data_IF_743768414615
#
_entry.id   IF_743768414615
#
_cell.length_a   1.000
_cell.length_b   1.000
_cell.length_c   1.000
_cell.angle_alpha   90.00
_cell.angle_beta   90.00
_cell.angle_gamma   90.00
#
_symmetry.space_group_name_H-M   'P 1'
#
loop_
_entity.id
_entity.type
_entity.pdbx_description
1 polymer ?
#
# COMPACT_ATOMS: atom_id res chain seq x y z
N UNK A 1 -26.33 -10.66 -4.90
CA UNK A 1 -26.19 -11.44 -5.84
C UNK A 1 -25.24 -12.62 -5.09
N UNK A 2 -26.19 -13.29 -4.85
CA UNK A 2 -25.44 -14.89 -4.61
C UNK A 2 -24.89 -15.71 -6.00
N UNK A 3 -23.44 -15.99 -5.43
CA UNK A 3 -23.12 -17.30 -7.00
C UNK A 3 -22.72 -18.55 -6.21
N UNK A 4 -23.80 -19.16 -6.36
CA UNK A 4 -23.90 -20.72 -5.98
C UNK A 4 -22.86 -21.35 -6.66
N UNK A 5 -22.75 -22.82 -6.53
CA UNK A 5 -22.46 -23.87 -7.02
C UNK A 5 -23.35 -24.94 -7.13
N UNK A 6 -22.82 -26.19 -7.33
CA UNK A 6 -23.45 -27.26 -7.66
C UNK A 6 -24.30 -27.58 -6.31
N UNK A 7 -25.20 -28.28 -5.84
CA UNK A 7 -25.92 -28.93 -4.97
C UNK A 7 -24.73 -30.14 -4.32
N UNK A 8 -24.67 -30.56 -2.93
CA UNK A 8 -23.87 -31.56 -2.81
C UNK A 8 -24.72 -31.92 -1.49
N UNK A 9 -24.23 -33.65 -1.31
CA UNK A 9 -24.21 -33.70 0.27
C UNK A 9 -23.60 -32.92 1.14
N UNK A 10 -24.52 -32.81 2.39
CA UNK A 10 -23.57 -32.07 3.46
C UNK A 10 -22.34 -32.80 4.22
N UNK A 11 -22.40 -34.02 4.08
CA UNK A 11 -21.16 -34.81 4.32
C UNK A 11 -20.24 -34.76 3.66
N UNK A 12 -20.21 -34.53 2.35
CA UNK A 12 -18.62 -33.76 1.48
C UNK A 12 -18.64 -32.23 1.82
N UNK A 13 -18.87 -31.98 2.62
CA UNK A 13 -18.75 -30.26 2.84
C UNK A 13 -17.56 -30.44 4.08
N UNK A 14 -17.20 -29.05 4.12
CA UNK A 14 -15.86 -29.09 4.43
C UNK A 14 -15.78 -28.89 6.39
N UNK A 15 -17.33 -28.37 6.61
CA UNK A 15 -18.57 -27.95 7.80
C UNK A 15 -18.02 -29.68 8.46
N UNK A 16 -18.56 -30.84 7.94
CA UNK A 16 -18.98 -32.13 7.89
C UNK A 16 -17.88 -32.80 8.29
N UNK A 17 -16.50 -32.43 7.64
CA UNK A 17 -15.21 -33.28 7.70
C UNK A 17 -14.74 -32.33 8.89
N UNK A 18 -14.87 -31.68 9.65
CA UNK A 18 -14.21 -30.62 10.60
C UNK A 18 -15.38 -30.75 11.82
N UNK A 19 -16.37 -31.97 11.79
CA UNK A 19 -17.03 -32.80 13.34
C UNK A 19 -18.82 -32.12 12.95
N UNK A 20 -18.97 -31.14 12.50
CA UNK A 20 -20.27 -30.35 12.36
C UNK A 20 -21.30 -31.63 11.74
N UNK A 21 -21.25 -32.73 11.77
CA UNK A 21 -22.13 -33.72 11.28
C UNK A 21 -23.82 -33.61 12.16
N UNK A 22 -23.64 -33.62 12.49
CA UNK A 22 -25.10 -32.99 13.93
C UNK A 22 -26.25 -32.27 12.56
N UNK A 23 -25.36 -31.42 11.82
CA UNK A 23 -26.33 -30.72 11.27
C UNK A 23 -27.06 -31.26 9.91
N UNK A 24 -26.45 -32.47 9.33
CA UNK A 24 -26.77 -33.10 8.45
C UNK A 24 -28.12 -33.11 8.21
N UNK A 25 -28.73 -33.61 9.43
CA UNK A 25 -29.99 -34.00 9.76
C UNK A 25 -30.87 -32.13 9.53
N UNK A 26 -30.61 -31.37 9.38
CA UNK A 26 -31.18 -30.05 9.49
C UNK A 26 -31.49 -29.77 7.99
N UNK A 27 -30.34 -30.39 7.00
CA UNK A 27 -30.25 -29.86 5.58
C UNK A 27 -29.13 -31.20 4.68
N UNK A 28 -29.46 -32.50 4.57
CA UNK A 28 -28.84 -33.76 4.22
C UNK A 28 -28.14 -33.16 2.32
N UNK A 29 -28.57 -32.30 1.89
CA UNK A 29 -28.32 -31.17 0.78
C UNK A 29 -28.25 -29.85 0.99
N UNK A 30 -26.90 -29.70 0.69
CA UNK A 30 -27.19 -27.97 0.36
C UNK A 30 -26.39 -27.31 -0.69
N UNK A 31 -25.99 -26.15 -1.23
CA UNK A 31 -25.50 -25.29 -1.76
C UNK A 31 -24.09 -24.59 -1.04
N UNK A 32 -23.17 -24.65 -1.97
CA UNK A 32 -22.04 -23.91 -1.88
C UNK A 32 -22.23 -22.26 -2.47
N UNK A 33 -21.66 -21.36 -1.55
CA UNK A 33 -21.57 -19.91 -1.74
C UNK A 33 -20.21 -19.32 -1.75
N UNK A 34 -20.00 -18.64 -3.02
CA UNK A 34 -19.24 -17.97 -3.14
C UNK A 34 -18.89 -16.67 -2.67
N UNK A 35 -20.35 -15.90 -2.00
CA UNK A 35 -20.46 -14.65 -1.48
C UNK A 35 -22.11 -14.33 -0.62
N UNK A 36 -22.06 -13.94 0.23
CA UNK A 36 -23.28 -13.63 1.15
C UNK A 36 -23.13 -12.43 1.85
N UNK A 37 -24.15 -11.74 1.94
CA UNK A 37 -24.22 -10.34 2.79
C UNK A 37 -24.96 -10.59 3.55
N UNK A 38 -24.15 -10.27 4.61
CA UNK A 38 -24.91 -10.17 6.13
C UNK A 38 -25.07 -8.92 6.78
N UNK A 39 -25.82 -9.00 7.97
CA UNK A 39 -27.25 -7.75 8.02
C UNK A 39 -26.30 -6.58 7.96
N UNK A 40 -25.16 -6.18 8.11
CA UNK A 40 -24.80 -4.81 8.03
C UNK A 40 -24.18 -4.42 6.72
N UNK A 41 -24.88 -5.31 5.79
CA UNK A 41 -24.56 -5.26 4.13
C UNK A 41 -23.22 -5.04 4.02
N UNK A 42 -22.23 -6.16 4.53
CA UNK A 42 -20.90 -6.27 4.35
C UNK A 42 -21.16 -7.90 3.27
N UNK A 43 -20.12 -7.53 2.04
CA UNK A 43 -20.18 -9.02 1.63
C UNK A 43 -19.19 -9.75 2.17
N UNK A 44 -19.20 -11.12 2.74
CA UNK A 44 -18.43 -11.99 3.12
C UNK A 44 -18.36 -13.25 1.92
N UNK A 45 -16.83 -13.91 2.05
CA UNK A 45 -16.59 -14.69 0.98
C UNK A 45 -15.64 -15.92 1.95
N UNK A 46 -15.67 -16.59 1.18
CA UNK A 46 -14.96 -17.92 1.17
C UNK A 46 -13.51 -17.46 1.47
N UNK A 47 -12.44 -17.63 2.26
CA UNK A 47 -11.25 -16.91 2.49
C UNK A 47 -11.08 -15.53 2.59
N UNK A 48 -12.07 -14.87 3.25
CA UNK A 48 -12.59 -13.50 3.62
C UNK A 48 -12.47 -14.04 4.78
N UNK A 49 -12.13 -12.41 5.83
CA UNK A 49 -12.03 -12.30 6.90
C UNK A 49 -13.43 -11.72 8.19
N UNK A 50 -14.10 -12.52 8.84
CA UNK A 50 -14.56 -12.06 9.80
C UNK A 50 -14.78 -11.61 11.17
N UNK A 51 -15.38 -10.70 11.72
CA UNK A 51 -15.95 -10.69 13.55
C UNK A 51 -17.40 -11.18 13.50
N UNK A 52 -17.21 -12.28 14.74
CA UNK A 52 -18.44 -12.41 15.25
C UNK A 52 -18.47 -12.92 16.57
N UNK A 53 -20.03 -13.18 16.95
CA UNK A 53 -20.20 -13.47 18.21
C UNK A 53 -20.09 -14.93 17.99
N UNK A 54 -19.14 -15.33 19.26
CA UNK A 54 -18.69 -17.15 19.41
C UNK A 54 -19.61 -16.90 21.14
N UNK A 55 -20.37 -18.27 20.76
CA UNK A 55 -20.99 -18.81 22.02
C UNK A 55 -19.89 -19.11 23.23
N UNK A 56 -19.07 -19.26 22.91
CA UNK A 56 -17.98 -19.46 24.14
C UNK A 56 -17.50 -17.98 24.32
N UNK A 57 -17.07 -16.70 23.57
CA UNK A 57 -16.80 -15.80 24.73
C UNK A 57 -17.97 -14.95 24.64
N UNK A 58 -17.97 -13.82 25.38
CA UNK A 58 -18.66 -12.21 25.43
C UNK A 58 -17.90 -11.57 24.43
N UNK A 59 -16.61 -11.42 24.24
CA UNK A 59 -15.89 -10.54 23.57
C UNK A 59 -15.94 -11.20 21.86
N UNK A 60 -16.46 -9.90 20.83
CA UNK A 60 -16.28 -10.35 19.27
C UNK A 60 -14.84 -11.06 18.88
N UNK A 61 -14.77 -12.57 18.57
CA UNK A 61 -14.09 -12.91 17.92
C UNK A 61 -13.44 -13.05 16.68
N UNK A 62 -12.34 -13.11 16.06
CA UNK A 62 -11.95 -12.96 14.34
C UNK A 62 -11.77 -14.53 13.67
N UNK A 63 -11.90 -14.46 12.80
CA UNK A 63 -11.96 -16.09 11.91
C UNK A 63 -11.75 -15.60 10.41
N UNK A 64 -11.44 -16.91 9.71
CA UNK A 64 -11.39 -16.54 8.27
C UNK A 64 -12.81 -17.55 7.69
N UNK A 65 -13.73 -17.15 7.08
CA UNK A 65 -14.38 -17.65 6.75
C UNK A 65 -13.68 -19.21 5.52
N UNK A 66 -14.04 -20.29 5.87
CA UNK A 66 -13.38 -21.30 4.93
C UNK A 66 -14.53 -21.70 4.35
N UNK A 67 -15.93 -21.41 4.62
CA UNK A 67 -17.11 -22.25 3.78
C UNK A 67 -18.60 -21.67 4.31
N UNK A 68 -19.40 -21.18 2.98
CA UNK A 68 -20.30 -20.93 3.56
C UNK A 68 -21.67 -21.65 2.07
N UNK A 69 -22.63 -22.27 3.14
CA UNK A 69 -23.38 -22.95 2.95
C UNK A 69 -25.03 -22.64 2.99
N UNK A 70 -25.64 -22.70 2.03
CA UNK A 70 -27.16 -22.25 2.02
C UNK A 70 -27.70 -23.93 1.71
N UNK A 71 -29.22 -23.92 2.29
CA UNK A 71 -30.16 -25.01 1.89
C UNK A 71 -30.68 -24.86 0.67
N UNK A 72 -30.49 -26.82 0.02
CA UNK A 72 -30.74 -26.56 -1.06
C UNK A 72 -32.19 -26.30 -1.65
N UNK A 73 -33.08 -26.67 -0.58
CA UNK A 73 -34.76 -26.27 -0.48
C UNK A 73 -35.38 -24.93 -1.31
N UNK A 74 -34.66 -24.06 -0.20
CA UNK A 74 -35.10 -22.67 -0.45
C UNK A 74 -33.56 -21.59 -1.30
N UNK A 75 -32.73 -22.16 -0.97
CA UNK A 75 -31.11 -21.41 -1.18
C UNK A 75 -31.00 -20.14 -0.33
N UNK A 76 -31.94 -20.65 1.37
CA UNK A 76 -31.25 -19.45 2.31
C UNK A 76 -30.12 -19.92 2.86
N UNK A 77 -29.38 -19.31 3.93
CA UNK A 77 -28.28 -19.17 4.62
C UNK A 77 -28.82 -20.27 5.83
N UNK A 78 -28.05 -21.58 5.18
CA UNK A 78 -28.01 -22.39 6.44
C UNK A 78 -26.65 -22.54 7.55
N UNK A 79 -25.57 -21.69 7.23
CA UNK A 79 -24.41 -21.74 8.35
C UNK A 79 -23.64 -20.98 7.11
N UNK A 80 -22.05 -20.91 8.39
CA UNK A 80 -20.85 -20.22 8.04
C UNK A 80 -19.74 -21.05 8.57
N UNK A 81 -18.81 -21.81 8.01
CA UNK A 81 -17.83 -22.44 8.53
C UNK A 81 -16.40 -21.18 9.14
N UNK A 82 -15.85 -21.09 9.39
CA UNK A 82 -15.14 -19.68 10.27
C UNK A 82 -14.11 -20.95 10.87
N UNK A 83 -12.77 -20.78 10.57
CA UNK A 83 -11.73 -21.45 10.96
C UNK A 83 -10.97 -20.09 11.78
N UNK A 84 -11.12 -20.28 13.31
CA UNK A 84 -10.69 -19.59 14.32
C UNK A 84 -9.79 -18.57 14.37
N UNK A 85 -9.39 -17.62 14.57
CA UNK A 85 -8.10 -16.90 14.70
C UNK A 85 -7.90 -16.02 16.19
N UNK A 86 -6.49 -16.08 16.38
CA UNK A 86 -5.70 -15.41 17.72
C UNK A 86 -5.81 -13.91 16.68
N UNK A 87 -6.02 -12.80 17.85
CA UNK A 87 -5.87 -11.30 17.58
C UNK A 87 -5.09 -11.16 18.89
N UNK A 88 -4.11 -10.86 18.38
CA UNK A 88 -2.90 -10.37 19.73
C UNK A 88 -3.32 -9.04 20.10
N UNK A 89 -2.97 -9.06 21.79
CA UNK A 89 -3.28 -7.57 22.19
C UNK A 89 -2.12 -6.48 22.17
N UNK A 90 -0.97 -6.94 21.29
CA UNK A 90 0.32 -6.15 21.29
C UNK A 90 0.57 -5.81 19.94
N UNK A 91 1.13 -4.85 19.34
CA UNK A 91 0.86 -4.00 18.58
C UNK A 91 2.37 -4.65 17.62
N UNK A 92 2.06 -5.09 16.22
CA UNK A 92 3.01 -6.05 15.70
C UNK A 92 3.51 -4.82 14.90
N UNK A 93 4.77 -4.21 14.68
CA UNK A 93 6.40 -3.13 14.19
C UNK A 93 5.85 -3.80 12.83
N UNK A 94 6.08 -2.89 11.53
CA UNK A 94 5.86 -1.11 11.38
C UNK A 94 4.97 -0.92 11.50
N UNK A 95 3.54 -1.94 11.38
CA UNK A 95 2.35 -1.95 11.57
C UNK A 95 1.63 -0.65 12.49
N UNK A 96 2.21 -1.40 13.25
CA UNK A 96 1.28 -0.85 14.78
C UNK A 96 -0.41 -1.42 15.23
N UNK A 97 -0.30 -2.56 13.90
CA UNK A 97 -1.61 -3.02 14.21
C UNK A 97 -1.92 -4.51 14.89
N UNK A 98 -2.69 -4.77 15.59
CA UNK A 98 -2.72 -6.13 16.49
C UNK A 98 -2.12 -7.57 14.74
N UNK A 99 -1.24 -8.61 15.51
CA UNK A 99 -1.04 -9.74 14.66
C UNK A 99 -2.10 -10.96 14.65
N UNK A 100 -2.64 -11.38 13.09
CA UNK A 100 -3.60 -12.47 14.04
C UNK A 100 -2.79 -13.74 13.66
N UNK A 101 -3.30 -14.25 13.98
CA UNK A 101 -3.05 -15.98 13.59
C UNK A 101 -3.80 -17.20 13.74
N UNK A 102 -3.90 -17.62 12.28
CA UNK A 102 -4.77 -18.62 12.53
C UNK A 102 -4.89 -20.00 13.34
N UNK A 103 -5.47 -20.36 13.76
CA UNK A 103 -5.76 -22.03 14.35
C UNK A 103 -6.27 -22.89 13.80
N UNK A 104 -5.87 -23.27 12.93
CA UNK A 104 -5.95 -24.42 11.81
C UNK A 104 -6.18 -25.78 12.51
N UNK A 105 -7.74 -26.50 12.41
CA UNK A 105 -7.95 -27.18 12.80
C UNK A 105 -9.34 -26.56 13.41
N UNK A 106 -9.17 -25.40 14.04
CA UNK A 106 -10.26 -24.99 15.04
C UNK A 106 -11.21 -24.52 14.61
N UNK A 107 -12.61 -24.80 14.32
CA UNK A 107 -13.56 -24.04 13.50
C UNK A 107 -14.38 -24.34 14.20
N UNK A 108 -15.60 -22.69 14.27
CA UNK A 108 -17.12 -22.78 14.59
C UNK A 108 -17.86 -22.98 13.57
N UNK A 109 -19.25 -23.17 13.36
CA UNK A 109 -20.05 -23.64 12.41
C UNK A 109 -21.23 -22.70 13.09
N UNK A 110 -21.55 -21.15 12.66
CA UNK A 110 -21.97 -20.57 13.09
C UNK A 110 -23.53 -19.61 11.54
N UNK A 111 -24.53 -19.08 12.28
CA UNK A 111 -25.21 -18.83 11.71
C UNK A 111 -25.28 -17.57 11.12
N UNK A 112 -25.70 -16.92 10.12
CA UNK A 112 -25.27 -15.94 9.29
C UNK A 112 -25.50 -14.67 10.54
N UNK A 113 -26.53 -14.38 11.27
CA UNK A 113 -26.68 -13.43 12.51
C UNK A 113 -25.46 -13.42 13.29
N UNK A 114 -24.76 -14.67 13.72
CA UNK A 114 -23.23 -14.21 14.63
C UNK A 114 -22.50 -13.77 13.77
N UNK A 115 -22.36 -13.38 12.68
CA UNK A 115 -21.54 -12.46 11.59
C UNK A 115 -21.83 -11.10 12.36
N UNK A 116 -20.74 -10.48 12.88
CA UNK A 116 -20.90 -9.09 12.76
C UNK A 116 -20.84 -8.02 11.89
N UNK A 117 -19.34 -8.27 11.14
CA UNK A 117 -18.99 -7.92 9.77
C UNK A 117 -17.77 -8.46 9.35
N UNK A 118 -18.05 -8.05 7.87
CA UNK A 118 -16.14 -8.41 7.52
C UNK A 118 -15.03 -7.61 7.82
N UNK A 119 -14.08 -7.95 8.12
CA UNK A 119 -12.76 -7.23 8.36
C UNK A 119 -11.61 -7.56 7.42
N UNK A 120 -11.00 -6.34 6.96
CA UNK A 120 -9.56 -6.35 5.83
C UNK A 120 -8.48 -6.95 6.74
N UNK A 121 -8.28 -8.07 6.71
CA UNK A 121 -6.29 -8.75 7.47
C UNK A 121 -5.61 -8.97 6.07
N UNK A 122 -4.31 -8.46 5.79
CA UNK A 122 -3.56 -8.24 5.25
C UNK A 122 -2.37 -9.41 5.64
N UNK A 123 -1.63 -9.89 4.69
CA UNK A 123 -0.16 -10.78 5.29
C UNK A 123 0.72 -9.46 6.07
N UNK A 124 1.73 -10.39 7.03
CA UNK A 124 2.52 -9.67 8.08
C UNK A 124 3.78 -9.49 6.83
N UNK A 125 3.97 -9.09 5.44
CA UNK A 125 5.20 -9.00 4.83
C UNK A 125 6.20 -8.50 5.40
N UNK A 126 6.12 -7.52 6.37
CA UNK A 126 7.48 -6.82 7.36
C UNK A 126 8.17 -7.85 8.07
N UNK A 127 7.14 -8.44 8.51
CA UNK A 127 7.79 -9.67 9.83
C UNK A 127 8.78 -11.31 8.58
N UNK A 128 8.49 -11.15 7.50
CA UNK A 128 8.45 -11.93 6.61
C UNK A 128 9.59 -11.70 5.25
N UNK A 129 10.22 -10.73 5.54
CA UNK A 129 10.68 -9.94 4.15
C UNK A 129 9.95 -10.29 2.96
N UNK A 130 8.80 -10.62 2.68
CA UNK A 130 8.02 -10.70 1.34
C UNK A 130 8.49 -10.03 0.45
N UNK A 131 9.45 -10.35 -0.85
CA UNK A 131 9.67 -9.59 -1.77
C UNK A 131 8.60 -9.31 -2.73
N UNK A 132 9.00 -7.77 -3.88
CA UNK A 132 7.82 -7.78 -4.91
C UNK A 132 9.26 -8.78 -6.14
N UNK A 133 8.13 -9.57 -6.49
CA UNK A 133 8.29 -10.17 -8.16
C UNK A 133 7.76 -9.91 -9.44
N UNK A 134 8.15 -9.62 -11.00
CA UNK A 134 7.55 -9.35 -11.65
C UNK A 134 6.52 -10.73 -12.35
N UNK A 135 5.54 -11.26 -11.26
CA UNK A 135 4.61 -12.45 -11.58
C UNK A 135 3.24 -12.12 -12.19
N UNK A 136 3.07 -11.53 -11.97
CA UNK A 136 1.88 -10.68 -12.19
C UNK A 136 1.26 -9.84 -13.49
N UNK A 137 0.48 -11.01 -14.46
CA UNK A 137 0.22 -10.95 -15.98
C UNK A 137 -0.39 -9.23 -16.16
N UNK A 138 0.12 -8.40 -16.68
CA UNK A 138 -0.54 -7.25 -17.45
C UNK A 138 -2.21 -7.78 -18.25
N UNK A 139 -2.86 -7.23 -17.72
CA UNK A 139 -4.08 -7.56 -19.19
C UNK A 139 -4.45 -6.42 -19.56
N UNK A 140 -4.14 -5.96 -21.11
CA UNK A 140 -4.34 -4.81 -21.78
C UNK A 140 -5.74 -5.28 -23.02
N UNK A 141 -6.89 -4.36 -22.95
CA UNK A 141 -7.87 -4.54 -23.80
C UNK A 141 -8.49 -6.46 -23.46
N UNK A 142 -8.48 -6.97 -22.13
CA UNK A 142 -8.79 -8.33 -21.53
C UNK A 142 -8.22 -9.16 -22.44
N UNK A 143 -7.20 -8.98 -22.99
CA UNK A 143 -5.82 -9.55 -23.64
C UNK A 143 -4.56 -9.76 -22.84
N UNK A 144 -4.23 -11.25 -22.51
CA UNK A 144 -2.90 -11.19 -21.39
C UNK A 144 -1.25 -10.89 -22.29
N UNK A 145 -0.97 -9.95 -21.86
CA UNK A 145 0.11 -9.54 -22.36
C UNK A 145 1.45 -10.29 -22.05
N UNK A 146 2.25 -10.02 -22.48
CA UNK A 146 3.94 -10.90 -22.30
C UNK A 146 4.16 -9.80 -20.74
N UNK A 147 3.98 -8.63 -21.05
CA UNK A 147 4.32 -7.74 -19.70
C UNK A 147 3.87 -8.20 -18.15
N UNK A 148 4.67 -8.15 -17.29
CA UNK A 148 4.10 -8.60 -16.14
C UNK A 148 4.51 -7.50 -15.23
N UNK A 149 3.86 -7.14 -14.13
CA UNK A 149 3.72 -6.21 -12.70
C UNK A 149 3.86 -6.87 -11.94
N UNK A 150 4.89 -5.75 -10.93
CA UNK A 150 5.16 -6.16 -9.43
C UNK A 150 4.23 -6.89 -8.30
N UNK A 151 4.17 -7.76 -8.05
CA UNK A 151 3.54 -8.72 -7.12
C UNK A 151 4.79 -9.07 -5.77
N UNK A 152 3.85 -8.72 -4.37
CA UNK A 152 4.42 -9.45 -3.68
C UNK A 152 4.34 -10.71 -3.09
N UNK A 153 5.90 -11.61 -3.24
CA UNK A 153 5.53 -12.90 -3.50
C UNK A 153 5.60 -13.47 -1.57
N UNK A 154 4.60 -13.64 -0.95
CA UNK A 154 4.44 -14.18 0.27
C UNK A 154 5.26 -15.33 0.62
N UNK A 155 6.18 -15.61 1.63
CA UNK A 155 6.97 -16.10 2.08
C UNK A 155 6.49 -17.46 2.99
N UNK A 156 5.90 -16.30 3.85
CA UNK A 156 4.85 -17.85 4.68
C UNK A 156 3.02 -17.24 4.80
N UNK A 157 2.57 -18.18 4.95
CA UNK A 157 1.18 -18.24 4.72
C UNK A 157 -0.05 -18.13 5.72
N UNK A 158 0.48 -17.94 7.26
CA UNK A 158 -0.43 -18.27 8.21
C UNK A 158 -0.11 -16.85 8.94
N UNK A 159 1.10 -15.36 8.63
CA UNK A 159 0.76 -14.77 9.55
C UNK A 159 0.42 -13.44 9.23
N UNK A 160 -0.46 -13.17 9.90
CA UNK A 160 -1.52 -11.90 9.32
C UNK A 160 -1.52 -10.49 10.14
N UNK A 161 -2.22 -9.42 9.87
CA UNK A 161 -2.14 -8.09 10.47
C UNK A 161 -3.47 -7.72 10.07
N UNK A 162 -4.39 -7.66 11.33
CA UNK A 162 -5.84 -6.86 11.65
C UNK A 162 -5.66 -5.31 11.14
N UNK A 163 -6.67 -4.92 10.20
CA UNK A 163 -6.54 -3.74 9.54
C UNK A 163 -7.22 -2.79 10.65
N UNK A 164 -6.93 -2.47 11.55
CA UNK A 164 -7.37 -1.19 12.19
C UNK A 164 -8.01 0.12 11.72
N UNK A 165 -7.12 0.95 10.56
CA UNK A 165 -7.89 1.64 10.11
C UNK A 165 -9.40 1.46 8.55
N UNK A 166 -9.22 -0.13 9.04
CA UNK A 166 -10.69 0.20 8.28
C UNK A 166 -11.65 0.88 8.66
N UNK A 167 -12.30 1.81 8.18
CA UNK A 167 -13.28 3.17 8.30
C UNK A 167 -14.88 2.22 8.65
N UNK A 168 -14.89 1.44 7.74
CA UNK A 168 -16.09 0.40 7.67
C UNK A 168 -16.48 -0.40 9.23
N UNK A 169 -17.58 -0.07 9.91
CA UNK A 169 -17.38 -1.06 11.35
C UNK A 169 -16.14 -0.98 11.72
N UNK A 170 -15.53 0.30 12.20
CA UNK A 170 -15.05 1.05 13.23
C UNK A 170 -15.11 1.01 14.35
N UNK A 171 -15.93 0.92 14.80
CA UNK A 171 -16.71 0.68 16.16
C UNK A 171 -16.78 -0.60 16.84
N UNK A 172 -16.59 -1.57 15.92
CA UNK A 172 -16.37 -3.07 16.16
C UNK A 172 -15.39 -3.79 16.58
N UNK A 173 -14.36 -2.66 15.33
CA UNK A 173 -12.97 -2.65 15.28
C UNK A 173 -12.02 -2.44 16.19
N UNK A 174 -12.84 -1.79 16.94
CA UNK A 174 -11.93 -1.05 17.88
C UNK A 174 -11.64 -1.54 19.26
N UNK A 175 -12.49 -2.91 19.27
CA UNK A 175 -12.03 -3.54 20.38
C UNK A 175 -10.93 -4.61 20.60
N UNK A 176 -10.35 -4.37 19.28
CA UNK A 176 -9.18 -5.02 18.89
C UNK A 176 -7.99 -4.24 19.08
N UNK A 177 -7.92 -3.10 19.29
CA UNK A 177 -6.85 -2.11 19.56
C UNK A 177 -6.02 -2.23 20.35
N UNK A 178 -4.49 -2.54 20.02
CA UNK A 178 -3.57 -2.64 21.15
C UNK A 178 -3.52 -1.99 22.31
N UNK A 179 -3.22 -3.10 23.24
CA UNK A 179 -3.43 -2.14 24.54
C UNK A 179 -2.31 -1.10 24.72
N UNK A 180 -0.89 -1.82 23.91
CA UNK A 180 0.22 -0.76 24.28
C UNK A 180 0.19 -0.05 23.19
N UNK A 181 0.39 1.55 23.84
CA UNK A 181 0.83 2.52 22.92
C UNK A 181 2.25 2.44 22.58
N UNK A 182 2.03 2.42 20.88
CA UNK A 182 3.80 2.80 20.49
C UNK A 182 3.33 4.35 20.50
N UNK A 183 4.90 4.88 20.80
CA UNK A 183 6.32 4.58 21.30
C UNK A 183 6.22 4.31 22.83
N UNK A 184 5.00 4.25 23.42
CA UNK A 184 4.73 4.25 24.69
C UNK A 184 5.59 5.08 25.78
N UNK A 185 5.60 6.44 25.15
CA UNK A 185 6.02 7.20 25.62
C UNK A 185 4.28 7.97 26.37
N UNK A 186 5.08 8.64 27.52
CA UNK A 186 4.37 9.47 28.16
C UNK A 186 3.49 10.65 27.21
N UNK A 187 1.58 11.22 27.42
CA UNK A 187 1.56 12.20 26.45
C UNK A 187 2.55 13.57 26.46
N UNK A 188 3.15 14.02 27.23
CA UNK A 188 3.61 14.89 27.69
C UNK A 188 5.05 15.40 26.67
N UNK A 189 5.47 13.80 26.52
CA UNK A 189 6.74 13.65 25.82
C UNK A 189 6.31 13.40 24.83
N UNK A 190 5.67 12.66 24.12
CA UNK A 190 5.08 12.93 22.77
C UNK A 190 4.94 14.37 22.76
N UNK A 191 4.15 15.33 22.99
CA UNK A 191 4.38 16.50 22.40
C UNK A 191 5.17 17.02 22.52
N UNK A 192 6.07 17.21 23.64
CA UNK A 192 7.67 17.83 23.81
C UNK A 192 8.20 17.21 22.00
N UNK A 193 8.40 16.14 22.07
CA UNK A 193 9.20 15.51 20.87
C UNK A 193 8.79 16.25 19.64
N UNK A 194 7.29 15.98 19.49
CA UNK A 194 6.72 16.37 18.07
C UNK A 194 6.75 18.01 18.17
N UNK A 195 6.96 18.91 19.07
CA UNK A 195 6.96 20.56 19.01
C UNK A 195 8.61 20.51 18.61
N UNK A 196 9.92 19.73 19.06
CA UNK A 196 10.91 19.91 19.04
C UNK A 196 10.96 19.45 17.46
N UNK A 197 10.61 18.49 17.23
CA UNK A 197 10.63 17.82 15.62
C UNK A 197 10.34 18.47 14.94
N UNK A 198 8.69 19.46 15.08
CA UNK A 198 8.69 20.86 13.94
C UNK A 198 9.55 21.73 13.67
N UNK A 199 9.98 22.58 15.43
CA UNK A 199 11.15 23.34 14.80
C UNK A 199 12.19 22.67 14.45
N UNK A 200 12.70 21.70 14.28
CA UNK A 200 13.74 21.22 13.45
C UNK A 200 13.53 21.06 11.89
N UNK A 201 12.15 20.99 11.27
CA UNK A 201 12.19 20.86 10.06
C UNK A 201 11.52 21.76 9.56
N UNK A 202 11.35 23.32 10.46
CA UNK A 202 11.40 25.04 10.44
C UNK A 202 12.47 25.45 9.88
N UNK A 203 13.64 24.79 11.05
CA UNK A 203 15.00 25.00 10.78
C UNK A 203 15.33 25.07 9.63
N UNK A 204 15.66 23.33 9.55
CA UNK A 204 16.12 22.84 8.21
C UNK A 204 15.73 23.43 6.79
N UNK A 205 14.30 23.93 6.76
CA UNK A 205 13.55 24.41 5.75
C UNK A 205 14.23 25.97 5.72
N UNK A 206 14.56 26.67 6.79
CA UNK A 206 15.25 27.70 6.53
C UNK A 206 16.38 27.76 5.83
N UNK A 207 17.21 27.10 6.74
CA UNK A 207 18.71 26.38 6.18
C UNK A 207 18.77 26.67 4.35
N UNK A 208 17.74 25.14 4.23
CA UNK A 208 17.67 25.41 2.69
C UNK A 208 17.49 26.54 1.99
N UNK A 209 16.67 27.40 2.35
CA UNK A 209 16.93 28.71 1.82
C UNK A 209 17.40 29.72 1.23
N UNK A 210 18.12 29.91 2.55
CA UNK A 210 19.54 30.39 2.61
C UNK A 210 20.51 29.74 1.49
N UNK A 211 20.75 28.74 1.81
CA UNK A 211 21.76 27.81 0.86
C UNK A 211 21.29 28.45 -0.50
N UNK A 212 20.47 28.13 -0.88
CA UNK A 212 19.57 28.59 -1.85
C UNK A 212 19.85 29.83 -2.84
N UNK A 213 19.64 30.70 -1.72
CA UNK A 213 19.91 32.28 -2.32
C UNK A 213 21.74 32.33 -2.35
N UNK A 214 22.28 31.49 -1.94
CA UNK A 214 23.72 31.99 -2.18
C UNK A 214 24.27 31.30 -2.99
N UNK A 215 24.14 29.73 -3.64
CA UNK A 215 24.03 29.16 -4.82
C UNK A 215 23.76 30.22 -5.39
N UNK A 216 22.33 30.76 -5.89
CA UNK A 216 21.89 31.76 -6.77
C UNK A 216 22.64 32.97 -7.09
N UNK A 217 23.14 33.22 -5.91
CA UNK A 217 23.89 34.49 -6.07
C UNK A 217 25.38 34.53 -6.36
N UNK A 218 25.97 33.08 -6.27
CA UNK A 218 27.08 32.61 -6.71
C UNK A 218 27.08 32.32 -8.37
N UNK A 219 26.17 31.52 -8.92
CA UNK A 219 25.95 31.31 -10.56
C UNK A 219 25.59 32.75 -10.94
N UNK A 220 24.75 33.97 -10.50
CA UNK A 220 24.77 35.12 -10.79
C UNK A 220 25.82 36.16 -11.03
N UNK A 221 27.11 35.68 -10.20
CA UNK A 221 28.39 36.63 -10.19
C UNK A 221 29.10 35.58 -11.18
N UNK A 222 28.98 34.57 -11.24
CA UNK A 222 30.27 33.84 -12.61
C UNK A 222 29.10 34.41 -13.63
N UNK A 223 28.04 34.23 -13.74
CA UNK A 223 27.60 34.90 -14.83
C UNK A 223 27.89 36.21 -15.24
N UNK A 224 27.60 37.06 -14.63
CA UNK A 224 28.26 38.21 -15.07
C UNK A 224 29.96 38.31 -15.51
N UNK A 225 30.75 37.90 -14.50
CA UNK A 225 31.94 37.59 -14.80
C UNK A 225 32.38 37.06 -16.22
N UNK A 226 31.65 36.01 -16.54
CA UNK A 226 31.71 35.24 -17.73
C UNK A 226 31.43 36.15 -18.79
N UNK A 227 30.49 36.76 -19.01
CA UNK A 227 29.62 37.80 -19.93
C UNK A 227 30.76 38.92 -20.12
N UNK A 228 31.44 39.69 -18.55
CA UNK A 228 32.30 40.65 -19.18
C UNK A 228 33.43 39.91 -19.72
N UNK A 229 34.17 38.56 -19.26
CA UNK A 229 34.85 38.30 -20.16
C UNK A 229 34.80 38.31 -21.74
N UNK A 230 33.89 38.06 -22.29
CA UNK A 230 33.35 37.99 -23.57
C UNK A 230 33.32 39.32 -24.13
N UNK A 231 32.41 40.13 -23.41
CA UNK A 231 33.15 41.37 -23.82
C UNK A 231 33.98 42.17 -24.06
N UNK A 232 35.17 41.36 -23.56
CA UNK A 232 36.72 42.05 -23.83
C UNK A 232 37.04 41.43 -24.81
N UNK A 233 36.62 40.39 -24.92
CA UNK A 233 37.47 39.38 -25.72
C UNK A 233 36.91 39.83 -27.33
N UNK A 234 35.64 40.33 -27.37
CA UNK A 234 34.66 40.54 -28.48
C UNK A 234 35.09 42.27 -28.52
N UNK A 235 35.88 43.12 -28.01
CA UNK A 235 36.41 44.05 -27.82
C UNK A 235 37.98 44.36 -28.66
N UNK A 236 38.63 43.20 -28.17
CA UNK A 236 39.99 42.84 -28.26
C UNK A 236 39.77 42.45 -29.78
N UNK A 237 38.75 41.72 -30.28
CA UNK A 237 39.28 41.11 -31.43
C UNK A 237 38.62 41.97 -32.70
N UNK A 238 37.90 43.24 -32.62
CA UNK A 238 36.82 44.29 -33.27
C UNK A 238 38.41 44.91 -33.26
N UNK A 239 39.35 45.44 -32.28
CA UNK A 239 40.45 45.95 -32.40
C UNK A 239 41.61 45.73 -33.36
N UNK A 240 41.89 44.31 -33.06
CA UNK A 240 42.68 43.75 -33.99
C UNK A 240 42.07 43.56 -35.74
N UNK A 241 40.81 43.19 -35.55
CA UNK A 241 40.42 43.22 -37.62
C UNK A 241 40.54 44.72 -37.77
N UNK A 242 40.24 46.00 -37.03
CA UNK A 242 40.71 47.02 -38.01
C UNK A 242 41.99 47.40 -37.43
N UNK A 243 43.15 46.84 -37.34
CA UNK A 243 44.59 46.94 -37.38
C UNK A 243 45.40 46.05 -38.86
N UNK A 244 44.25 45.20 -39.27
CA UNK A 244 44.58 44.02 -40.11
C UNK A 244 44.10 44.95 -41.69
N UNK A 245 43.20 45.76 -41.29
CA UNK A 245 42.03 46.59 -42.86
C UNK A 245 43.21 47.57 -43.33
N UNK A 246 43.69 48.34 -42.01
CA UNK A 246 44.02 49.13 -42.45
C UNK A 246 45.92 49.13 -43.12
N UNK A 247 46.19 48.03 -42.74
CA UNK A 247 47.84 47.44 -43.22
C UNK A 247 47.16 46.84 -44.69
N UNK A 248 46.51 46.57 -45.50
CA UNK A 248 46.13 45.64 -46.59
C UNK A 248 45.50 47.12 -47.61
N UNK A 249 45.54 48.33 -46.99
CA UNK A 249 44.71 49.56 -48.02
C UNK A 249 46.02 50.51 -48.12
N UNK A 250 47.34 50.14 -47.28
CA UNK A 250 48.26 50.79 -47.65
C UNK A 250 49.31 49.96 -48.89
N UNK A 251 49.22 48.67 -48.65
CA UNK A 251 50.07 47.83 -49.72
C UNK A 251 49.24 47.98 -51.13
N UNK A 252 48.01 48.31 -51.38
CA UNK A 252 47.25 48.68 -52.33
C UNK A 252 47.58 49.65 -53.13
N UNK A 253 47.71 50.74 -52.63
CA UNK A 253 48.34 51.98 -53.13
C UNK A 253 49.50 52.34 -53.38
N UNK A 254 50.53 51.61 -52.82
CA UNK A 254 51.62 51.73 -53.08
C UNK A 254 52.24 50.77 -54.47
N UNK A 255 51.22 49.51 -54.96
CA UNK A 255 51.49 48.96 -55.85
C UNK A 255 50.93 49.17 -57.07
N UNK A 256 50.05 50.33 -57.18
CA UNK A 256 49.66 51.57 -58.05
C UNK A 256 50.21 52.82 -58.65
N UNK A 257 51.53 52.90 -57.99
CA UNK A 257 52.36 54.02 -58.08
C UNK A 257 53.91 53.43 -59.20
N UNK A 258 53.69 52.12 -59.18
CA UNK A 258 54.83 51.73 -60.40
C UNK A 258 54.58 51.35 -61.73
N UNK A 259 53.31 51.39 -62.44
CA UNK A 259 52.97 51.45 -63.49
C UNK A 259 52.85 52.34 -64.55
N UNK A 260 53.11 53.48 -64.21
CA UNK A 260 52.62 54.68 -65.37
C UNK A 260 54.58 55.41 -65.63
N UNK A 261 55.46 54.37 -65.95
CA UNK A 261 57.06 54.48 -66.16
C UNK A 261 57.01 54.06 -67.73
#
# INVERSE_FOLDING_TARGET
MLIKDAKCSFELTRAAATGFQHHAHLSPVVLRCHGLYVLNDDLIRPGGWVLYASATSSEPQCGRVDEILLRATDGAPFGILVCKAIVEKSASLPYRFPAVTLREGEYEFMSVQDVLCAVNVFHNCAKHDCRPARIKPIMQERQETSLHALEIVHTESTSFILNLAQLHNADIISHFRPTDRYPGLPREEIVQRAVAHRLQILADAAQKKIDAAEKKAQAAEKRAAAAQKKKQRDEERAQQGAAGETMQSGEKRRAEAVEEG
#
